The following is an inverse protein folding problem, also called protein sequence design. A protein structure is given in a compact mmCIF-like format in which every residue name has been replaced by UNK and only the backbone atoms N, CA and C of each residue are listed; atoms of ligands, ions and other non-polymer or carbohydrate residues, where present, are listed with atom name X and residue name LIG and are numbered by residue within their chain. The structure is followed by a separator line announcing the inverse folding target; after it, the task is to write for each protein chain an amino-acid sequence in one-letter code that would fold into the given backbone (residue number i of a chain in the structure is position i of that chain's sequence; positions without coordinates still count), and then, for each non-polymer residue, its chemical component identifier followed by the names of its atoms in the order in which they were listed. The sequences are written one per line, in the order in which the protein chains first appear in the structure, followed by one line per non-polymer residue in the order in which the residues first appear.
data_IF_001248756645
#
_entry.id   IF_001248756645
#
_cell.length_a   1.000
_cell.length_b   1.000
_cell.length_c   1.000
_cell.angle_alpha   90.00
_cell.angle_beta   90.00
_cell.angle_gamma   90.00
#
_symmetry.space_group_name_H-M   'P 1'
#
loop_
_entity.id
_entity.type
_entity.pdbx_description
1 polymer ?
#
# COMPACT_ATOMS: atom_id res chain seq x y z
N UNK A 1 -48.42 -31.79 -13.01
CA UNK A 1 -47.92 -32.03 -12.08
C UNK A 1 -46.47 -31.31 -11.96
N UNK A 2 -46.05 -29.83 -11.79
CA UNK A 2 -44.91 -29.55 -11.97
C UNK A 2 -43.64 -30.10 -11.98
N UNK A 3 -42.81 -29.58 -12.74
CA UNK A 3 -41.86 -29.91 -13.45
C UNK A 3 -40.07 -28.34 -13.46
N UNK A 4 -41.24 -27.47 -12.68
CA UNK A 4 -40.69 -26.01 -12.84
C UNK A 4 -40.07 -26.14 -11.23
N UNK A 5 -39.89 -26.73 -10.17
CA UNK A 5 -39.93 -26.28 -9.29
C UNK A 5 -38.29 -27.02 -8.83
N UNK A 6 -37.44 -27.65 -9.63
CA UNK A 6 -36.08 -27.87 -8.76
C UNK A 6 -35.47 -26.80 -9.61
N UNK A 7 -35.22 -26.33 -10.84
CA UNK A 7 -34.58 -24.67 -11.32
C UNK A 7 -33.72 -23.85 -10.17
N UNK A 8 -35.10 -23.72 -8.93
CA UNK A 8 -34.49 -22.43 -8.52
C UNK A 8 -33.59 -22.53 -6.98
N UNK A 9 -33.43 -23.60 -7.07
CA UNK A 9 -32.41 -23.58 -5.94
C UNK A 9 -30.80 -24.08 -6.02
N UNK A 10 -30.61 -23.90 -7.43
CA UNK A 10 -28.70 -23.97 -7.90
C UNK A 10 -28.66 -22.56 -7.94
N UNK A 11 -29.44 -21.31 -8.10
CA UNK A 11 -29.17 -20.35 -8.31
C UNK A 11 -28.89 -19.72 -6.92
N UNK A 12 -29.25 -19.82 -6.05
CA UNK A 12 -29.24 -19.73 -5.00
C UNK A 12 -27.88 -19.86 -4.09
N UNK A 13 -27.20 -20.80 -4.34
CA UNK A 13 -25.79 -20.95 -3.80
C UNK A 13 -25.26 -20.93 -4.17
N UNK A 14 -24.89 -19.70 -5.27
CA UNK A 14 -24.06 -19.49 -6.67
C UNK A 14 -23.81 -17.83 -5.26
N UNK A 15 -25.03 -17.65 -4.64
CA UNK A 15 -24.88 -16.12 -4.78
C UNK A 15 -24.09 -16.14 -2.83
N UNK A 16 -23.95 -17.09 -2.26
CA UNK A 16 -23.36 -17.23 -1.05
C UNK A 16 -22.13 -17.35 -1.05
N UNK A 17 -21.34 -17.48 -1.72
CA UNK A 17 -19.21 -17.47 -2.27
C UNK A 17 -18.75 -16.59 -2.91
N UNK A 18 -19.94 -15.27 -2.83
CA UNK A 18 -19.30 -13.51 -3.05
C UNK A 18 -18.35 -13.43 -1.73
N UNK A 19 -18.41 -14.16 -0.51
CA UNK A 19 -18.02 -13.39 0.28
C UNK A 19 -16.24 -13.54 0.22
N UNK A 20 -16.21 -12.82 -0.01
CA UNK A 20 -14.33 -12.58 0.29
C UNK A 20 -13.15 -11.63 -0.37
N UNK A 21 -13.90 -11.40 -1.96
CA UNK A 21 -13.32 -10.69 -2.34
C UNK A 21 -13.07 -9.36 -2.48
N UNK A 22 -12.69 -8.31 -1.84
CA UNK A 22 -12.76 -6.78 -1.75
C UNK A 22 -11.94 -6.66 -3.25
N UNK A 23 -12.41 -5.56 -3.64
CA UNK A 23 -11.76 -5.07 -5.11
C UNK A 23 -10.95 -3.34 -4.70
N UNK A 24 -10.21 -3.30 -5.05
CA UNK A 24 -9.28 -2.23 -4.52
C UNK A 24 -9.25 -1.64 -5.80
N UNK A 25 -9.37 -0.49 -6.20
CA UNK A 25 -9.87 0.30 -7.70
C UNK A 25 -9.46 -0.32 -8.77
N UNK A 26 -10.78 -1.78 -8.60
CA UNK A 26 -11.26 -2.41 -10.00
C UNK A 26 -10.07 -4.03 -9.40
N UNK A 27 -9.30 -3.93 -9.06
CA UNK A 27 -8.41 -4.84 -8.88
C UNK A 27 -8.72 -5.71 -7.83
N UNK A 28 -9.33 -7.31 -7.69
CA UNK A 28 -9.46 -8.21 -6.27
C UNK A 28 -8.11 -8.12 -5.63
N UNK A 29 -8.96 -8.28 -4.15
CA UNK A 29 -7.32 -8.12 -3.26
C UNK A 29 -8.35 -9.16 -2.33
N UNK A 30 -7.86 -10.82 -1.58
CA UNK A 30 -8.09 -11.47 -1.03
C UNK A 30 -6.83 -11.29 0.34
N UNK A 31 -7.24 -10.71 1.67
CA UNK A 31 -6.27 -11.68 2.59
C UNK A 31 -6.39 -12.62 3.08
N UNK A 32 -5.34 -13.07 3.51
CA UNK A 32 -4.94 -14.84 3.92
C UNK A 32 -5.59 -14.55 5.46
N UNK A 33 -6.05 -15.53 6.38
CA UNK A 33 -6.30 -15.26 7.52
C UNK A 33 -5.30 -14.78 8.45
N UNK A 34 -5.66 -14.33 9.91
CA UNK A 34 -4.69 -13.68 10.48
C UNK A 34 -3.22 -14.47 10.97
N UNK A 35 -3.81 -15.48 11.44
CA UNK A 35 -2.81 -16.99 11.27
C UNK A 35 -2.07 -17.75 10.41
N UNK A 36 -2.93 -17.13 8.86
CA UNK A 36 -1.73 -17.66 8.09
C UNK A 36 -0.86 -16.72 7.87
N UNK A 37 0.74 -17.03 7.57
CA UNK A 37 1.59 -16.27 7.27
C UNK A 37 2.16 -16.32 6.24
N UNK A 38 1.53 -16.71 5.43
CA UNK A 38 1.55 -16.34 3.73
C UNK A 38 1.07 -14.84 3.47
N UNK A 39 1.86 -14.33 2.84
CA UNK A 39 1.49 -12.86 1.72
C UNK A 39 0.34 -12.65 0.91
N UNK A 40 -0.11 -11.78 1.29
CA UNK A 40 -0.71 -10.91 -0.31
C UNK A 40 -0.19 -10.93 -1.17
N UNK A 41 -0.36 -11.76 -2.55
CA UNK A 41 0.14 -10.92 -3.55
C UNK A 41 -0.59 -11.24 -4.76
N UNK A 42 -0.89 -9.65 -5.69
CA UNK A 42 -1.59 -10.37 -6.34
C UNK A 42 -0.70 -11.04 -7.91
N UNK A 43 -1.48 -10.89 -8.90
CA UNK A 43 -1.28 -11.81 -10.09
C UNK A 43 -0.17 -10.63 -10.58
N UNK A 44 0.78 -10.65 -11.28
CA UNK A 44 1.94 -9.96 -12.02
C UNK A 44 2.56 -10.19 -12.92
N UNK A 45 2.74 -8.92 -13.95
CA UNK A 45 3.36 -8.94 -15.07
C UNK A 45 3.72 -7.53 -15.68
N UNK A 46 5.18 -8.06 -15.89
CA UNK A 46 5.90 -6.61 -16.25
C UNK A 46 5.50 -6.03 -17.29
N UNK A 47 4.62 -6.20 -18.68
CA UNK A 47 4.37 -5.67 -19.46
C UNK A 47 3.58 -4.71 -18.67
N UNK A 48 2.83 -4.85 -17.59
CA UNK A 48 1.50 -4.26 -17.40
C UNK A 48 1.71 -3.02 -16.17
N UNK A 49 2.92 -3.00 -16.12
CA UNK A 49 3.32 -1.90 -15.41
C UNK A 49 3.03 -0.11 -16.07
N UNK A 50 2.66 0.66 -15.20
CA UNK A 50 2.24 1.82 -15.38
C UNK A 50 3.71 2.88 -15.68
N UNK A 51 3.66 3.78 -16.24
CA UNK A 51 5.01 4.91 -15.97
C UNK A 51 4.14 5.82 -15.04
N UNK A 52 5.09 5.46 -13.98
CA UNK A 52 4.35 6.87 -12.85
C UNK A 52 5.19 7.97 -13.01
N UNK A 53 6.60 7.92 -13.83
CA UNK A 53 7.69 8.47 -13.63
C UNK A 53 7.16 10.33 -14.23
N UNK A 54 7.60 11.13 -13.08
CA UNK A 54 7.13 12.76 -12.43
C UNK A 54 7.57 13.39 -11.32
N UNK A 55 6.77 14.33 -11.56
CA UNK A 55 6.58 14.97 -9.99
C UNK A 55 5.45 15.57 -9.47
N UNK A 56 5.10 14.89 -8.57
CA UNK A 56 3.54 15.29 -7.89
C UNK A 56 3.79 16.08 -6.07
N UNK A 57 2.78 16.87 -6.30
CA UNK A 57 2.84 17.14 -5.02
C UNK A 57 3.24 16.09 -3.67
N UNK A 58 3.21 16.85 -2.75
CA UNK A 58 3.04 15.61 -1.58
C UNK A 58 1.78 15.56 -0.98
N UNK A 59 0.99 16.85 -0.85
CA UNK A 59 -0.48 16.89 -0.53
C UNK A 59 -1.02 15.90 -1.52
N UNK A 60 -2.12 14.97 -0.39
CA UNK A 60 -2.65 14.44 -1.30
C UNK A 60 -4.27 15.12 -1.34
N UNK A 61 -5.30 15.19 -2.38
CA UNK A 61 -6.32 15.02 -2.76
C UNK A 61 -7.75 13.78 -2.95
N UNK A 62 -8.26 13.88 -1.19
CA UNK A 62 -9.21 12.76 -1.00
C UNK A 62 -10.03 12.21 -2.01
N UNK A 63 -10.33 10.96 -2.58
CA UNK A 63 -11.29 10.80 -3.91
C UNK A 63 -12.26 10.09 -3.41
N UNK A 64 -12.09 9.02 -2.57
CA UNK A 64 -13.24 7.87 -2.33
C UNK A 64 -12.64 7.30 -0.99
N UNK A 65 -13.81 6.28 -0.56
CA UNK A 65 -13.39 5.30 0.59
C UNK A 65 -13.72 5.62 1.76
N UNK A 66 -13.02 5.21 3.10
CA UNK A 66 -13.53 5.47 4.27
C UNK A 66 -12.63 6.54 4.83
N UNK A 67 -13.32 7.74 5.99
CA UNK A 67 -12.69 8.57 6.26
C UNK A 67 -11.62 8.14 7.36
N UNK A 68 -10.40 7.78 7.02
CA UNK A 68 -10.07 7.81 8.90
C UNK A 68 -8.66 8.54 8.04
N UNK A 69 -7.96 9.58 8.93
CA UNK A 69 -6.33 10.12 8.80
C UNK A 69 -5.26 9.82 9.14
N UNK A 70 -4.30 9.93 8.29
CA UNK A 70 -3.01 10.59 8.37
C UNK A 70 -1.69 10.45 7.64
N UNK A 71 -1.57 8.62 6.98
CA UNK A 71 -0.49 8.86 6.41
C UNK A 71 -0.65 9.18 4.86
N UNK A 72 -1.73 9.02 4.00
CA UNK A 72 -1.81 8.96 2.59
C UNK A 72 -2.40 10.00 1.98
N UNK A 73 -3.01 11.37 2.82
CA UNK A 73 -2.88 12.85 2.98
C UNK A 73 -1.20 13.27 2.42
N UNK A 74 -0.22 13.01 2.99
CA UNK A 74 1.31 13.20 2.68
C UNK A 74 1.23 11.81 1.92
N UNK A 75 2.37 11.86 0.38
CA UNK A 75 2.68 11.10 -0.26
C UNK A 75 4.03 10.31 0.09
N UNK A 76 5.08 11.17 1.09
CA UNK A 76 6.14 10.88 1.74
C UNK A 76 5.92 9.75 2.96
N UNK A 77 4.98 10.69 3.66
CA UNK A 77 5.06 9.66 4.90
C UNK A 77 4.08 8.39 4.90
N UNK A 78 3.20 8.89 3.96
CA UNK A 78 2.96 7.05 3.21
C UNK A 78 4.13 6.42 2.35
N UNK A 79 4.46 6.48 1.76
CA UNK A 79 5.82 5.89 1.41
C UNK A 79 6.56 5.33 1.98
N UNK A 80 7.22 6.18 3.50
CA UNK A 80 8.20 6.12 4.16
C UNK A 80 7.73 5.15 5.55
N UNK A 81 6.40 5.16 5.73
CA UNK A 81 5.71 4.53 7.27
C UNK A 81 4.61 3.60 6.74
N UNK A 82 3.94 3.91 5.64
CA UNK A 82 3.56 2.86 5.46
C UNK A 82 3.82 1.74 4.55
N UNK A 83 4.20 1.86 3.73
CA UNK A 83 4.97 1.12 2.70
C UNK A 83 6.42 0.66 3.25
N UNK A 84 7.13 0.88 4.12
CA UNK A 84 8.36 1.02 4.42
C UNK A 84 9.39 1.11 3.39
N UNK A 85 9.13 2.16 2.85
CA UNK A 85 10.04 2.43 1.93
C UNK A 85 11.37 3.60 2.60
N UNK A 86 12.52 2.87 3.26
CA UNK A 86 13.49 3.17 3.40
C UNK A 86 14.79 3.32 2.50
N UNK A 87 15.41 4.75 2.49
CA UNK A 87 16.33 4.93 2.01
C UNK A 87 17.78 5.33 2.77
N UNK A 88 18.67 5.14 2.44
CA UNK A 88 20.15 6.11 3.28
C UNK A 88 19.67 7.47 3.85
N UNK A 89 19.28 7.71 5.36
CA UNK A 89 19.25 8.97 6.03
C UNK A 89 20.61 9.43 5.85
N UNK A 90 20.68 10.53 5.15
CA UNK A 90 22.32 10.86 5.93
C UNK A 90 21.81 11.70 7.49
N UNK A 91 23.53 11.91 7.86
CA UNK A 91 23.40 12.90 9.66
C UNK A 91 22.95 14.04 8.96
N UNK A 92 22.05 14.56 9.33
CA UNK A 92 21.50 15.66 9.26
C UNK A 92 20.69 16.39 8.39
N UNK A 93 19.90 15.40 8.41
CA UNK A 93 18.80 16.17 7.06
C UNK A 93 17.98 16.22 8.06
N UNK A 94 17.33 17.79 8.03
CA UNK A 94 15.91 17.77 8.70
C UNK A 94 14.96 17.30 8.60
N UNK A 95 14.16 16.84 9.85
CA UNK A 95 12.99 16.63 10.35
C UNK A 95 11.96 17.00 8.86
N UNK A 96 10.91 16.01 7.89
CA UNK A 96 10.47 16.17 7.61
C UNK A 96 9.14 17.39 7.65
N UNK A 97 8.61 18.28 7.00
CA UNK A 97 7.89 19.00 7.54
C UNK A 97 7.18 19.64 6.23
N UNK A 98 5.94 19.23 5.52
CA UNK A 98 5.50 18.76 4.58
C UNK A 98 5.18 20.80 4.26
N UNK A 99 5.00 21.83 3.68
CA UNK A 99 4.76 23.01 2.89
C UNK A 99 4.24 22.49 1.80
N UNK A 100 3.30 23.52 1.68
CA UNK A 100 2.29 23.91 0.36
C UNK A 100 3.19 22.91 -1.03
N UNK A 101 4.04 23.10 -0.84
CA UNK A 101 5.33 23.20 -2.43
C UNK A 101 6.34 21.90 -1.68
N UNK A 102 5.94 21.03 -0.92
CA UNK A 102 6.42 19.64 -0.87
C UNK A 102 5.70 18.97 -2.18
N UNK A 103 7.19 17.88 -2.25
CA UNK A 103 7.24 17.45 -3.72
C UNK A 103 7.51 16.05 -3.53
N UNK A 104 7.33 15.28 -4.34
CA UNK A 104 7.43 13.58 -4.23
C UNK A 104 7.73 13.74 -6.16
N UNK A 105 9.00 13.28 -6.26
CA UNK A 105 9.60 12.84 -7.27
C UNK A 105 9.36 11.37 -7.50
N UNK A 106 9.44 10.88 -8.81
CA UNK A 106 9.44 9.23 -9.14
C UNK A 106 10.10 9.68 -10.45
N UNK A 107 11.25 9.05 -10.08
CA UNK A 107 12.50 8.71 -12.07
C UNK A 107 12.24 7.46 -12.02
N UNK A 108 12.06 6.67 -13.43
CA UNK A 108 12.13 5.33 -13.31
C UNK A 108 14.23 5.09 -13.42
N UNK A 109 13.76 3.57 -13.01
CA UNK A 109 14.88 3.06 -12.74
C UNK A 109 15.00 1.57 -13.19
N UNK A 110 15.93 1.04 -13.68
CA UNK A 110 15.52 -0.53 -13.92
C UNK A 110 15.17 -1.35 -12.83
N UNK A 111 15.16 -1.47 -11.54
CA UNK A 111 14.06 -1.91 -10.74
C UNK A 111 13.16 -1.58 -10.11
N UNK A 112 12.45 -0.55 -11.23
CA UNK A 112 11.27 0.24 -10.70
C UNK A 112 11.64 2.01 -10.72
N UNK A 113 10.93 2.47 -9.59
CA UNK A 113 10.87 3.89 -9.39
C UNK A 113 12.06 3.99 -8.19
N UNK A 114 13.13 5.11 -8.74
CA UNK A 114 13.84 6.10 -7.65
C UNK A 114 12.78 7.01 -7.12
N UNK A 115 12.09 7.03 -5.69
CA UNK A 115 11.55 8.18 -5.16
C UNK A 115 12.54 8.98 -4.05
N UNK A 116 12.45 10.53 -4.67
CA UNK A 116 12.90 11.45 -3.94
C UNK A 116 11.86 12.51 -3.63
N UNK A 117 11.57 12.81 -2.32
CA UNK A 117 10.64 14.01 -1.84
C UNK A 117 11.62 14.95 -1.52
N UNK A 118 10.85 16.12 -1.23
CA UNK A 118 11.25 17.45 -0.65
C UNK A 118 10.58 17.98 0.32
N UNK A 119 10.43 18.80 1.40
CA UNK A 119 9.60 19.15 2.10
C UNK A 119 9.04 20.58 1.55
N UNK A 120 10.27 21.30 0.64
CA UNK A 120 10.25 22.39 0.61
C UNK A 120 11.13 23.64 1.78
N UNK A 121 11.52 22.94 2.77
CA UNK A 121 12.29 23.37 4.27
C UNK A 121 13.26 22.98 4.54
N UNK A 122 13.80 21.66 3.41
CA UNK A 122 15.62 21.44 3.97
C UNK A 122 15.53 20.25 4.16
N UNK A 123 14.00 19.29 4.67
CA UNK A 123 13.74 17.86 4.59
C UNK A 123 13.71 17.40 3.20
N UNK A 124 14.54 15.99 3.03
CA UNK A 124 14.42 15.54 1.74
C UNK A 124 14.07 13.74 2.31
N UNK A 125 13.77 12.92 1.08
CA UNK A 125 14.10 11.77 1.52
C UNK A 125 14.28 11.24 0.11
N UNK A 126 15.37 9.87 0.26
CA UNK A 126 15.08 9.47 -1.10
C UNK A 126 14.90 7.94 -0.90
N UNK A 127 13.99 6.91 -1.57
CA UNK A 127 13.89 5.85 -1.43
C UNK A 127 13.57 4.86 -2.93
N UNK A 128 12.83 3.42 -3.16
CA UNK A 128 12.74 2.93 -4.19
C UNK A 128 11.82 2.12 -3.93
N UNK A 129 10.67 2.75 -4.91
CA UNK A 129 9.68 1.88 -4.95
C UNK A 129 10.00 0.71 -5.78
N UNK A 130 9.69 -0.28 -5.64
CA UNK A 130 9.74 -1.63 -6.33
C UNK A 130 9.32 -1.75 -7.44
N UNK A 131 9.57 -2.99 -8.51
CA UNK A 131 8.40 -3.73 -9.93
C UNK A 131 9.12 -4.61 -9.10
N UNK A 132 8.90 -6.01 -8.47
CA UNK A 132 9.18 -7.18 -8.68
C UNK A 132 8.86 -8.30 -8.97
N UNK A 133 7.52 -7.99 -10.06
CA UNK A 133 6.81 -9.17 -10.51
C UNK A 133 6.48 -10.28 -9.76
N UNK A 134 6.22 -10.40 -8.30
CA UNK A 134 5.29 -10.09 -7.28
C UNK A 134 6.28 -11.00 -6.62
N UNK A 135 7.72 -10.43 -6.51
CA UNK A 135 8.67 -11.27 -5.70
C UNK A 135 8.23 -10.34 -4.28
N UNK A 136 9.24 -10.99 -3.36
CA UNK A 136 9.79 -10.47 -1.94
C UNK A 136 10.67 -9.71 -2.25
N UNK A 137 10.56 -8.09 -1.68
CA UNK A 137 11.54 -7.11 -1.84
C UNK A 137 12.55 -7.89 -1.06
N UNK A 138 13.97 -8.15 -1.21
CA UNK A 138 15.24 -8.46 -0.50
C UNK A 138 15.71 -7.75 0.08
N UNK A 139 15.45 -5.62 -0.07
CA UNK A 139 15.84 -4.83 0.70
C UNK A 139 15.28 -4.21 1.32
N UNK A 140 14.11 -4.80 2.17
CA UNK A 140 13.27 -4.42 3.15
C UNK A 140 14.40 -4.96 4.42
N UNK A 141 14.02 -3.68 5.16
CA UNK A 141 14.73 -3.93 6.52
C UNK A 141 14.00 -5.52 7.12
N UNK A 142 15.22 -6.32 7.55
CA UNK A 142 14.95 -7.60 7.66
C UNK A 142 15.51 -7.40 9.28
N UNK A 143 16.23 -6.76 10.31
CA UNK A 143 16.42 -6.60 11.47
C UNK A 143 17.47 -5.09 11.69
N UNK A 144 16.30 -4.51 12.18
CA UNK A 144 16.65 -3.97 13.46
C UNK A 144 15.07 -3.85 14.66
N UNK A 145 15.58 -4.66 14.81
CA UNK A 145 14.60 -4.34 16.03
C UNK A 145 14.90 -4.08 17.51
N UNK A 146 14.05 -2.97 17.17
CA UNK A 146 13.75 -1.59 18.40
C UNK A 146 12.36 -1.66 18.88
N UNK A 147 12.10 -2.63 19.93
CA UNK A 147 11.13 -2.45 20.91
C UNK A 147 10.52 -0.92 20.46
N UNK A 148 9.05 -0.97 20.16
CA UNK A 148 7.62 -1.04 19.73
C UNK A 148 8.01 -1.96 18.53
N UNK A 149 9.04 -1.62 17.54
CA UNK A 149 8.87 -2.20 16.26
C UNK A 149 7.96 -3.43 15.75
N UNK A 150 7.41 -3.96 14.73
CA UNK A 150 6.76 -4.92 14.24
C UNK A 150 8.58 -5.99 14.23
N UNK A 151 7.88 -7.38 14.79
CA UNK A 151 9.34 -8.50 14.45
C UNK A 151 9.66 -9.12 13.31
N UNK A 152 8.60 -8.66 12.29
CA UNK A 152 9.08 -9.01 11.33
C UNK A 152 8.07 -8.11 9.88
N UNK A 153 9.00 -7.22 9.21
CA UNK A 153 8.51 -6.62 8.02
C UNK A 153 8.68 -7.68 6.56
N UNK A 154 7.59 -7.72 5.49
CA UNK A 154 7.50 -8.54 4.67
C UNK A 154 6.73 -7.39 3.01
N UNK A 155 7.32 -7.01 2.38
CA UNK A 155 7.01 -6.21 1.67
C UNK A 155 7.56 -7.30 -0.17
N UNK A 156 5.81 -6.85 -0.49
CA UNK A 156 6.08 -7.65 -2.04
C UNK A 156 5.43 -6.74 -3.16
N UNK A 157 5.96 -6.79 -4.56
CA UNK A 157 5.32 -5.95 -5.17
C UNK A 157 5.39 -5.86 -6.77
N UNK A 158 4.55 -6.21 -7.56
CA UNK A 158 4.68 -5.78 -8.79
C UNK A 158 3.44 -5.46 -9.83
N UNK A 159 2.78 -5.76 -10.79
CA UNK A 159 2.50 -5.03 -12.24
C UNK A 159 1.05 -5.24 -12.58
N UNK A 160 -0.45 -5.11 -12.27
CA UNK A 160 -1.27 -5.60 -12.61
C UNK A 160 -2.35 -4.83 -13.51
N UNK A 161 -3.24 -4.74 -14.54
CA UNK A 161 -3.56 -4.13 -14.82
C UNK A 161 -4.12 -2.57 -15.16
N UNK A 162 -2.52 -2.42 -15.78
CA UNK A 162 -2.14 -0.68 -15.39
C UNK A 162 -1.59 -0.44 -14.83
N UNK A 163 -1.57 -0.59 -13.15
CA UNK A 163 -1.36 -0.42 -12.01
C UNK A 163 0.11 -1.23 -11.32
N UNK A 164 0.84 -0.39 -10.26
CA UNK A 164 1.90 -0.77 -9.98
C UNK A 164 1.15 -1.42 -8.74
N UNK A 165 1.38 -2.36 -7.32
CA UNK A 165 0.93 -2.86 -6.73
C UNK A 165 1.81 -3.15 -5.54
N UNK A 166 1.64 -2.73 -4.51
CA UNK A 166 2.83 -2.76 -3.46
C UNK A 166 2.40 -3.48 -2.11
N UNK A 167 2.18 -4.42 -1.65
CA UNK A 167 1.82 -5.26 -0.35
C UNK A 167 2.86 -5.22 1.10
N UNK A 168 2.19 -4.75 1.75
CA UNK A 168 3.11 -4.37 2.83
C UNK A 168 2.69 -5.39 4.12
N UNK A 169 3.14 -6.44 5.01
CA UNK A 169 2.75 -7.24 6.16
C UNK A 169 3.91 -6.80 7.27
N UNK A 170 3.06 -6.40 8.48
CA UNK A 170 3.90 -5.93 9.97
C UNK A 170 3.32 -7.06 10.44
N UNK A 171 3.93 -8.17 11.13
CA UNK A 171 3.98 -8.54 12.14
C UNK A 171 4.36 -8.75 13.50
N UNK A 172 3.93 -8.36 14.61
CA UNK A 172 4.31 -7.33 15.62
C UNK A 172 3.82 -8.46 16.62
N UNK A 173 4.42 -8.61 18.37
CA UNK A 173 4.67 -9.49 19.29
C UNK A 173 5.05 -8.23 20.47
N UNK A 174 4.14 -8.29 21.50
CA UNK A 174 4.31 -7.54 22.09
C UNK A 174 3.64 -8.83 23.70
N UNK A 175 4.65 -8.82 24.86
CA UNK A 175 4.12 -9.30 26.19
C UNK A 175 2.75 -10.30 25.86
N UNK A 176 1.98 -10.07 25.88
CA UNK A 176 0.36 -10.95 25.93
C UNK A 176 -0.64 -11.01 24.69
N UNK A 177 0.11 -9.95 23.63
CA UNK A 177 -0.20 -10.18 22.34
C UNK A 177 0.36 -10.21 21.47
N UNK A 178 -0.20 -10.48 19.90
CA UNK A 178 0.03 -10.68 18.93
C UNK A 178 -0.77 -10.02 17.86
N UNK A 179 -0.51 -9.42 16.88
CA UNK A 179 -0.95 -9.03 15.74
C UNK A 179 -0.42 -8.63 14.19
N UNK A 180 -0.89 -8.27 13.56
CA UNK A 180 -0.48 -8.07 11.79
C UNK A 180 -1.27 -7.16 10.99
N UNK A 181 -0.34 -6.18 10.99
CA UNK A 181 -1.16 -5.01 9.98
C UNK A 181 -0.63 -4.65 8.35
N UNK A 182 -0.90 -5.36 7.48
CA UNK A 182 -1.41 -5.44 6.48
C UNK A 182 -1.37 -4.08 5.73
N UNK A 183 -1.08 -3.53 4.41
CA UNK A 183 -1.64 -2.84 3.45
C UNK A 183 -1.22 -3.44 1.96
N UNK A 184 -2.47 -2.62 1.00
CA UNK A 184 -2.05 -3.17 -0.58
C UNK A 184 -1.67 -1.71 -0.68
N UNK A 185 -1.00 -1.00 -1.45
CA UNK A 185 -0.88 0.36 -2.61
C UNK A 185 -1.32 -0.06 -4.05
N UNK A 186 -1.75 0.43 -4.43
CA UNK A 186 -2.33 0.35 -5.46
C UNK A 186 -2.02 2.26 -6.02
N UNK A 187 -0.61 2.33 -7.65
CA UNK A 187 -0.37 3.23 -8.13
C UNK A 187 -0.46 3.49 -9.44
N UNK A 188 -1.32 4.38 -9.74
CA UNK A 188 -1.06 4.50 -11.54
C UNK A 188 -1.31 6.00 -11.81
N UNK A 189 -1.42 6.67 -12.83
CA UNK A 189 -1.09 7.42 -13.31
C UNK A 189 -2.67 7.66 -13.72
N UNK A 190 -3.67 9.52 -13.30
CA UNK A 190 -4.74 9.57 -13.67
C UNK A 190 -4.99 11.04 -13.86
N UNK A 191 -5.60 11.46 -14.67
CA UNK A 191 -5.51 13.05 -15.23
C UNK A 191 -4.33 13.73 -15.12
N UNK A 192 -3.11 13.15 -15.20
CA UNK A 192 -1.68 13.63 -15.10
C UNK A 192 -1.04 13.68 -13.64
N UNK A 193 -2.03 13.33 -12.55
CA UNK A 193 -1.44 13.15 -11.63
C UNK A 193 -1.09 11.72 -11.08
N UNK A 194 -1.20 11.84 -10.07
CA UNK A 194 -0.88 9.93 -9.26
C UNK A 194 -1.82 9.75 -8.43
N UNK A 195 -2.56 8.47 -8.64
CA UNK A 195 -3.79 7.97 -7.91
C UNK A 195 -3.23 6.86 -6.96
N UNK A 196 -3.75 7.10 -6.07
CA UNK A 196 -3.03 6.03 -4.90
C UNK A 196 -4.15 5.49 -3.92
N UNK A 197 -4.57 4.08 -4.36
CA UNK A 197 -5.08 3.75 -3.64
C UNK A 197 -5.25 2.41 -2.69
N UNK A 198 -5.78 2.64 -1.44
CA UNK A 198 -4.78 1.80 -0.56
C UNK A 198 -6.18 1.05 0.45
N UNK A 199 -5.69 -0.41 0.26
CA UNK A 199 -6.46 -0.94 1.77
C UNK A 199 -5.70 -1.69 2.58
N UNK A 200 -6.22 -1.27 3.97
CA UNK A 200 -5.65 -1.60 5.26
C UNK A 200 -6.54 -2.74 6.04
N UNK A 201 -5.16 -3.44 6.47
CA UNK A 201 -5.96 -4.64 7.51
C UNK A 201 -5.52 -4.87 8.45
N UNK A 202 -5.83 -4.83 9.98
CA UNK A 202 -5.22 -4.69 11.12
C UNK A 202 -6.21 -5.72 11.84
N UNK A 203 -5.51 -7.35 12.32
CA UNK A 203 -5.64 -8.11 12.96
C UNK A 203 -5.06 -7.91 14.38
N UNK A 204 -5.42 -8.65 15.47
CA UNK A 204 -4.98 -8.52 16.82
C UNK A 204 -5.49 -9.79 17.37
N UNK A 205 -4.79 -10.35 18.37
CA UNK A 205 -5.25 -11.22 19.65
C UNK A 205 -4.96 -11.26 20.81
N UNK A 206 -5.69 -10.94 21.92
CA UNK A 206 -4.66 -11.65 23.30
C UNK A 206 -4.36 -12.70 23.51
N UNK A 207 -3.22 -13.15 24.11
CA UNK A 207 -2.68 -14.70 24.10
C UNK A 207 -3.20 -15.06 25.85
N UNK A 208 -3.66 -14.44 26.70
CA UNK A 208 -4.26 -14.48 27.93
C UNK A 208 -5.85 -14.35 27.92
N UNK A 209 -5.78 -13.17 27.40
CA UNK A 209 -7.51 -13.10 27.37
C UNK A 209 -7.68 -13.09 25.64
N UNK A 210 -8.74 -14.01 25.20
CA UNK A 210 -8.85 -14.07 23.48
C UNK A 210 -9.91 -13.32 22.86
N UNK A 211 -9.90 -12.13 23.22
CA UNK A 211 -10.47 -10.94 22.63
C UNK A 211 -9.55 -11.12 21.04
N UNK A 212 -10.37 -10.71 20.37
CA UNK A 212 -9.71 -10.12 18.78
C UNK A 212 -10.31 -9.34 18.48
N UNK A 213 -9.32 -9.00 17.42
CA UNK A 213 -9.84 -7.23 17.13
C UNK A 213 -9.73 -7.27 15.36
N UNK A 214 -10.38 -6.83 14.57
CA UNK A 214 -10.00 -6.96 13.26
C UNK A 214 -10.43 -5.08 13.10
N UNK A 215 -9.83 -4.56 12.51
CA UNK A 215 -10.00 -2.92 11.72
C UNK A 215 -9.38 -3.15 10.45
N UNK A 216 -10.16 -2.22 9.57
CA UNK A 216 -9.57 -2.31 8.23
C UNK A 216 -10.48 -1.50 7.66
N UNK A 217 -9.84 -1.09 6.52
CA UNK A 217 -10.76 0.27 5.40
C UNK A 217 -9.95 0.24 4.14
N UNK A 218 -10.54 1.51 2.96
CA UNK A 218 -9.96 1.29 1.81
C UNK A 218 -10.35 2.92 1.38
N UNK A 219 -9.14 3.39 1.05
CA UNK A 219 -9.39 5.00 0.84
C UNK A 219 -8.56 5.56 -0.61
N UNK A 220 -8.60 6.18 -1.03
CA UNK A 220 -8.20 6.64 -2.34
C UNK A 220 -8.07 8.71 -2.35
N UNK A 221 -6.43 8.69 -2.78
CA UNK A 221 -6.35 9.76 -2.72
C UNK A 221 -5.63 10.21 -4.39
N UNK A 222 -5.13 11.27 -4.77
CA UNK A 222 -5.18 11.58 -5.88
C UNK A 222 -3.87 13.14 -5.48
N UNK A 223 -2.88 12.84 -6.47
CA UNK A 223 -1.79 13.45 -6.12
C UNK A 223 -1.47 14.53 -7.32
N UNK A 224 -1.99 15.91 -7.49
CA UNK A 224 -1.70 16.56 -8.20
C UNK A 224 0.02 16.79 -8.95
N UNK A 225 0.00 16.89 -10.53
CA UNK A 225 1.59 16.87 -10.84
C UNK A 225 1.86 18.63 -10.03
N UNK A 226 3.13 18.34 -9.56
CA UNK A 226 3.61 19.86 -9.23
C UNK A 226 4.03 20.56 -10.62
N UNK A 227 3.69 21.82 -10.59
CA UNK A 227 3.40 22.73 -11.75
C UNK A 227 5.02 23.57 -11.59
N UNK A 228 5.41 22.97 -13.03
CA UNK A 228 6.84 23.15 -13.28
C UNK A 228 7.64 21.56 -13.82
N UNK A 229 7.44 20.60 -14.04
CA UNK A 229 7.79 19.74 -14.58
C UNK A 229 7.56 19.04 -16.15
N UNK A 230 6.64 20.64 -16.83
CA UNK A 230 7.20 20.36 -18.33
C UNK A 230 7.74 21.50 -18.97
N UNK A 231 9.33 21.55 -17.75
CA UNK A 231 10.59 21.84 -18.69
C UNK A 231 11.31 22.20 -18.22
N UNK A 232 12.65 20.89 -18.51
CA UNK A 232 14.11 20.83 -19.09
C UNK A 232 14.14 19.25 -19.46
#
# INVERSE_FOLDING_TARGET
MNMIRLAACGLALAALTACGASRLDGVPVAWTGFRDARPMVLPSDPAQCPDLAGVYRAAGEYRAGDKDPQPLADLYQFLAHSLDLHGPQGDGVPEWRPAPQATVTFAPDPRGWRVQARDGRGGRFSGQLPALDGAQDGLAPRDEIRPPMPAEIRRYAGCTQGRLWVSVRYDWRQHESMGVLRHVALFRRDAGGLLVSVQRESDSIGMLLPWYSNDGGSFQYWFAPAAGADAQ
#
